data_IF_362940109013
#
_entry.id   IF_362940109013
#
_cell.length_a   1.000
_cell.length_b   1.000
_cell.length_c   1.000
_cell.angle_alpha   90.00
_cell.angle_beta   90.00
_cell.angle_gamma   90.00
#
_symmetry.space_group_name_H-M   'P 1'
#
loop_
_entity.id
_entity.type
_entity.pdbx_description
1 polymer ?
#
# COMPACT_ATOMS: atom_id res chain seq x y z
N UNK A 1 -41.43 -10.58 -2.77
CA UNK A 1 -40.78 -9.56 -3.74
C UNK A 1 -40.30 -8.22 -3.78
N UNK A 2 -39.04 -7.98 -4.01
CA UNK A 2 -38.58 -6.56 -3.83
C UNK A 2 -38.15 -6.94 -4.79
N UNK A 3 -37.98 -6.36 -6.40
CA UNK A 3 -36.49 -6.23 -6.79
C UNK A 3 -35.93 -4.56 -7.26
N UNK A 4 -34.94 -4.70 -6.51
CA UNK A 4 -33.69 -3.34 -6.68
C UNK A 4 -32.63 -3.99 -7.87
N UNK A 5 -32.59 -3.60 -9.26
CA UNK A 5 -31.99 -3.76 -10.05
C UNK A 5 -30.37 -2.27 -9.60
N UNK A 6 -29.06 -2.69 -9.85
CA UNK A 6 -28.55 -2.07 -9.91
C UNK A 6 -27.51 -1.73 -9.56
N UNK A 7 -26.10 -2.08 -10.77
CA UNK A 7 -24.80 -2.01 -9.82
C UNK A 7 -24.22 -0.61 -9.42
N UNK A 8 -23.83 -0.13 -8.35
CA UNK A 8 -22.34 0.71 -7.71
C UNK A 8 -21.53 0.27 -6.54
N UNK A 9 -20.66 0.33 -6.80
CA UNK A 9 -19.33 0.18 -5.61
C UNK A 9 -19.75 1.81 -5.15
N UNK A 10 -20.00 1.62 -3.75
CA UNK A 10 -19.59 3.22 -3.03
C UNK A 10 -19.09 3.00 -1.51
N UNK A 11 -17.82 3.83 -1.06
CA UNK A 11 -17.17 4.00 -0.64
C UNK A 11 -17.40 3.90 1.15
N UNK A 12 -16.16 3.28 1.65
CA UNK A 12 -16.00 3.52 2.65
C UNK A 12 -17.02 3.81 3.88
N UNK A 13 -17.31 3.36 5.02
CA UNK A 13 -18.17 3.81 6.00
C UNK A 13 -19.88 3.62 5.80
N UNK A 14 -20.41 3.29 6.30
CA UNK A 14 -22.09 2.84 6.90
C UNK A 14 -22.06 1.91 7.91
N UNK A 15 -22.42 2.30 9.31
CA UNK A 15 -23.10 2.06 10.18
C UNK A 15 -24.30 1.73 10.17
N UNK A 16 -25.05 0.86 10.12
CA UNK A 16 -26.65 0.31 10.71
C UNK A 16 -26.56 -0.21 12.37
N UNK A 17 -26.62 1.05 12.94
CA UNK A 17 -27.13 0.44 14.74
C UNK A 17 -28.52 0.58 14.45
N UNK A 18 -28.97 -0.77 14.62
CA UNK A 18 -30.66 -0.68 15.12
C UNK A 18 -30.78 -1.66 16.43
N UNK A 19 -30.62 -1.03 17.17
CA UNK A 19 -31.08 -0.82 18.68
C UNK A 19 -32.92 -0.60 18.37
N UNK A 20 -33.20 -2.42 18.59
CA UNK A 20 -34.45 -2.73 19.49
C UNK A 20 -34.54 -2.61 20.53
N UNK A 21 -34.38 -1.02 21.26
CA UNK A 21 -34.48 -0.79 22.55
C UNK A 21 -34.24 0.18 22.91
N UNK A 22 -35.68 1.60 23.77
CA UNK A 22 -35.64 2.70 24.13
C UNK A 22 -34.45 2.83 25.55
N UNK A 23 -33.13 3.71 25.70
CA UNK A 23 -33.06 4.86 26.70
C UNK A 23 -31.75 4.96 26.31
N UNK A 24 -32.32 6.36 25.85
CA UNK A 24 -31.05 7.81 26.03
C UNK A 24 -30.52 7.88 26.76
N UNK A 25 -28.66 8.12 26.64
CA UNK A 25 -27.97 8.47 27.56
C UNK A 25 -26.69 7.86 27.40
N UNK A 26 -26.28 6.90 26.81
CA UNK A 26 -25.20 6.21 26.69
C UNK A 26 -24.55 5.83 25.06
N UNK A 27 -25.15 6.49 24.19
CA UNK A 27 -24.88 6.46 22.88
C UNK A 27 -22.93 6.88 22.18
N UNK A 28 -22.94 7.66 22.88
CA UNK A 28 -21.59 8.25 22.74
C UNK A 28 -20.19 7.59 22.82
N UNK A 29 -19.80 6.69 24.05
CA UNK A 29 -18.60 6.10 24.72
C UNK A 29 -18.76 4.50 24.03
N UNK A 30 -19.72 4.15 23.29
CA UNK A 30 -20.03 2.98 22.54
C UNK A 30 -19.20 3.65 20.63
N UNK A 31 -19.88 4.39 20.59
CA UNK A 31 -18.99 4.91 18.83
C UNK A 31 -17.88 5.31 18.80
N UNK A 32 -17.30 6.03 20.29
CA UNK A 32 -15.98 6.03 19.95
C UNK A 32 -15.14 5.20 20.50
N UNK A 33 -15.33 3.76 20.93
CA UNK A 33 -14.84 2.68 21.28
C UNK A 33 -14.51 1.88 19.95
N UNK A 34 -15.95 1.77 19.05
CA UNK A 34 -15.92 1.22 17.89
C UNK A 34 -14.88 1.85 16.60
N UNK A 35 -15.33 3.15 16.58
CA UNK A 35 -13.60 3.85 15.91
C UNK A 35 -12.79 3.71 16.59
N UNK A 36 -11.98 3.41 17.71
CA UNK A 36 -10.52 2.66 17.89
C UNK A 36 -10.55 1.75 18.25
N UNK A 37 -11.69 0.34 17.79
CA UNK A 37 -11.76 -0.96 17.01
C UNK A 37 -11.19 -0.97 15.62
N UNK A 38 -11.93 0.00 15.13
CA UNK A 38 -11.85 0.01 13.51
C UNK A 38 -10.51 0.60 13.14
N UNK A 39 -10.21 1.67 14.13
CA UNK A 39 -8.08 1.75 13.74
C UNK A 39 -7.25 0.45 14.09
N UNK A 40 -7.75 0.19 14.72
CA UNK A 40 -6.90 -1.39 14.91
C UNK A 40 -6.95 -2.56 14.31
N UNK A 41 -7.92 -3.07 13.36
CA UNK A 41 -8.07 -3.70 12.28
C UNK A 41 -8.49 -2.95 10.93
N UNK A 42 -8.07 -2.35 9.85
CA UNK A 42 -7.49 -1.58 8.76
C UNK A 42 -8.33 -2.57 7.46
N UNK A 43 -9.54 -2.15 7.21
CA UNK A 43 -9.65 -3.05 6.19
C UNK A 43 -11.19 -3.81 6.13
N UNK A 44 -11.48 -4.10 7.71
CA UNK A 44 -12.37 -5.06 7.94
C UNK A 44 -13.71 -4.37 8.50
N UNK A 45 -14.94 -4.35 8.41
CA UNK A 45 -16.29 -3.80 8.99
C UNK A 45 -15.98 -4.48 10.17
N UNK A 46 -16.51 -3.78 11.37
CA UNK A 46 -16.93 -3.89 12.34
C UNK A 46 -18.29 -3.86 12.88
N UNK A 47 -19.09 -5.08 12.65
CA UNK A 47 -20.46 -5.13 12.87
C UNK A 47 -20.77 -5.69 14.09
N UNK A 48 -21.91 -5.17 15.11
CA UNK A 48 -22.42 -5.55 15.90
C UNK A 48 -23.50 -6.38 16.20
N UNK A 49 -23.75 -7.39 16.35
CA UNK A 49 -24.37 -8.83 16.31
C UNK A 49 -24.51 -9.34 17.20
N UNK A 50 -25.74 -10.23 17.60
CA UNK A 50 -25.59 -11.38 18.72
C UNK A 50 -26.14 -12.74 17.55
N UNK A 51 -25.19 -13.54 17.69
CA UNK A 51 -25.31 -14.57 17.00
C UNK A 51 -25.29 -15.72 17.58
N UNK A 52 -26.77 -16.35 17.28
CA UNK A 52 -26.68 -18.15 18.53
C UNK A 52 -26.42 -18.96 17.73
N UNK A 53 -24.74 -19.46 18.25
CA UNK A 53 -24.61 -20.57 18.36
C UNK A 53 -23.98 -20.37 16.76
N UNK A 54 -22.97 -21.90 16.36
CA UNK A 54 -22.82 -22.18 15.16
C UNK A 54 -23.45 -22.16 13.74
N UNK A 55 -24.61 -22.31 14.10
CA UNK A 55 -26.02 -22.65 12.89
C UNK A 55 -26.16 -21.32 12.68
N UNK A 56 -26.50 -20.27 13.43
CA UNK A 56 -26.62 -18.70 13.48
C UNK A 56 -25.56 -18.63 12.40
N UNK A 57 -24.36 -18.75 12.97
CA UNK A 57 -22.97 -17.87 12.15
C UNK A 57 -22.84 -18.25 10.92
N UNK A 58 -23.54 -19.34 10.50
CA UNK A 58 -23.40 -19.77 9.61
C UNK A 58 -24.35 -19.10 8.10
N UNK A 59 -26.01 -18.64 8.58
CA UNK A 59 -26.49 -18.42 8.31
C UNK A 59 -26.40 -17.00 7.68
N UNK A 60 -25.71 -16.40 9.17
CA UNK A 60 -25.13 -15.10 8.95
C UNK A 60 -23.86 -14.75 7.90
N UNK A 61 -23.15 -15.93 7.77
CA UNK A 61 -21.77 -15.50 6.87
C UNK A 61 -22.53 -15.86 5.44
N UNK A 62 -23.39 -16.73 4.92
CA UNK A 62 -24.02 -17.34 3.52
C UNK A 62 -24.75 -15.65 3.09
N UNK A 63 -25.52 -15.28 4.12
CA UNK A 63 -26.35 -13.99 4.12
C UNK A 63 -25.66 -12.16 3.48
N UNK A 64 -24.17 -12.56 4.03
CA UNK A 64 -22.77 -11.13 3.83
C UNK A 64 -22.15 -11.93 3.08
N UNK A 65 -22.28 -12.20 1.61
CA UNK A 65 -21.35 -12.59 0.65
C UNK A 65 -20.80 -11.36 0.25
N UNK A 66 -19.13 -11.06 0.58
CA UNK A 66 -18.51 -10.31 -0.25
C UNK A 66 -17.94 -8.99 0.50
N UNK A 67 -18.35 -9.53 1.83
CA UNK A 67 -18.19 -8.43 3.15
C UNK A 67 -16.41 -9.24 3.82
N UNK A 68 -15.44 -8.51 4.64
CA UNK A 68 -15.03 -8.50 4.96
C UNK A 68 -14.95 -7.93 6.68
N UNK A 69 -15.67 -8.94 7.57
CA UNK A 69 -15.98 -8.38 8.52
C UNK A 69 -15.12 -8.62 10.04
N UNK A 70 -15.59 -8.08 11.34
CA UNK A 70 -15.44 -8.52 12.92
C UNK A 70 -16.54 -8.13 13.00
N UNK A 71 -17.44 -9.06 13.42
CA UNK A 71 -18.52 -9.22 13.96
C UNK A 71 -18.83 -9.67 15.67
N UNK A 72 -18.97 -8.89 16.43
CA UNK A 72 -18.94 -8.27 18.70
C UNK A 72 -20.30 -8.56 18.88
N UNK A 73 -20.50 -9.57 19.41
CA UNK A 73 -21.88 -9.74 20.83
C UNK A 73 -21.70 -8.18 20.95
N UNK A 74 -22.98 -8.06 21.64
CA UNK A 74 -23.46 -6.91 22.24
C UNK A 74 -22.45 -7.18 23.54
N UNK A 75 -23.14 -7.80 24.34
CA UNK A 75 -22.81 -7.91 25.44
C UNK A 75 -21.14 -8.17 25.59
N UNK A 76 -20.42 -8.71 24.60
CA UNK A 76 -18.84 -8.72 24.85
C UNK A 76 -18.31 -7.07 24.52
N UNK A 77 -19.02 -5.95 23.62
CA UNK A 77 -18.61 -5.08 23.51
C UNK A 77 -18.61 -4.50 24.86
N UNK A 78 -19.93 -4.49 25.60
CA UNK A 78 -20.29 -3.83 26.80
C UNK A 78 -19.00 -4.05 27.97
N UNK A 79 -18.56 -5.77 28.10
CA UNK A 79 -17.82 -6.09 28.72
C UNK A 79 -15.98 -4.99 28.59
N UNK A 80 -15.82 -4.91 27.37
CA UNK A 80 -14.64 -4.85 27.01
C UNK A 80 -14.03 -3.19 27.33
N UNK A 81 -15.75 -2.62 27.15
CA UNK A 81 -16.00 -0.96 27.12
C UNK A 81 -15.70 -1.11 28.90
N UNK A 82 -15.94 -1.88 29.99
CA UNK A 82 -15.91 -1.78 31.14
C UNK A 82 -14.47 -2.18 31.74
N UNK A 83 -14.23 -3.57 31.49
CA UNK A 83 -13.08 -4.54 31.68
C UNK A 83 -11.69 -4.51 30.74
N UNK A 84 -11.00 -3.13 31.44
CA UNK A 84 -9.74 -3.23 30.82
C UNK A 84 -8.49 -4.59 30.30
N UNK A 85 -8.70 -5.50 31.47
CA UNK A 85 -8.16 -7.29 31.11
C UNK A 85 -9.11 -7.54 30.40
N UNK A 86 -10.49 -7.65 29.97
CA UNK A 86 -10.95 -8.53 29.12
C UNK A 86 -10.90 -8.04 27.85
N UNK A 87 -11.13 -6.56 27.74
CA UNK A 87 -10.51 -5.94 26.30
C UNK A 87 -9.15 -6.09 25.74
N UNK A 88 -8.26 -6.73 26.73
CA UNK A 88 -6.78 -6.65 25.70
C UNK A 88 -6.59 -8.05 25.82
N UNK A 89 -7.69 -9.02 26.22
CA UNK A 89 -7.54 -10.31 26.56
C UNK A 89 -8.48 -10.33 24.96
N UNK A 90 -9.71 -9.52 25.02
CA UNK A 90 -10.58 -10.14 23.18
C UNK A 90 -9.59 -9.60 22.43
N UNK A 91 -8.92 -8.38 22.41
CA UNK A 91 -8.11 -7.78 21.41
C UNK A 91 -7.35 -8.69 20.64
N UNK A 92 -6.18 -9.34 21.41
CA UNK A 92 -5.24 -10.17 21.11
C UNK A 92 -5.93 -11.05 20.47
N UNK A 93 -6.97 -11.69 21.07
CA UNK A 93 -7.66 -13.12 20.12
C UNK A 93 -8.01 -13.00 18.99
N UNK A 94 -8.53 -11.84 18.55
CA UNK A 94 -9.32 -11.15 17.21
C UNK A 94 -7.91 -10.91 16.48
N UNK A 95 -6.94 -10.55 16.63
CA UNK A 95 -5.27 -10.36 16.35
C UNK A 95 -4.37 -11.58 15.66
N UNK A 96 -4.69 -12.61 16.70
CA UNK A 96 -4.32 -13.84 16.42
C UNK A 96 -5.17 -14.45 15.36
N UNK A 97 -6.25 -14.50 15.72
CA UNK A 97 -7.45 -14.88 14.62
C UNK A 97 -7.28 -14.26 13.57
N UNK A 98 -7.47 -13.05 13.40
CA UNK A 98 -6.77 -12.21 11.83
C UNK A 98 -5.69 -12.79 11.19
N UNK A 99 -4.82 -13.60 12.08
CA UNK A 99 -3.49 -13.80 11.42
C UNK A 99 -3.93 -15.32 11.09
N UNK A 100 -4.16 -15.79 12.01
CA UNK A 100 -4.78 -17.58 10.97
C UNK A 100 -5.57 -17.39 9.90
N UNK A 101 -6.53 -16.73 10.10
CA UNK A 101 -7.72 -16.45 8.89
C UNK A 101 -7.17 -15.74 7.62
N UNK A 102 -5.73 -14.54 7.96
CA UNK A 102 -5.01 -14.52 6.71
C UNK A 102 -4.54 -15.49 5.90
N UNK A 103 -3.64 -16.50 6.86
CA UNK A 103 -2.41 -17.62 6.56
C UNK A 103 -3.74 -19.01 5.87
N UNK A 104 -4.83 -19.18 6.07
CA UNK A 104 -5.67 -19.47 5.71
C UNK A 104 -6.20 -19.42 4.40
N UNK A 105 -6.61 -17.89 4.32
CA UNK A 105 -6.81 -17.17 2.47
C UNK A 105 -6.09 -17.13 2.02
N UNK A 106 -4.32 -17.26 2.29
CA UNK A 106 -2.97 -17.50 1.45
C UNK A 106 -2.87 -18.58 0.31
N UNK A 107 -3.88 -19.65 1.10
CA UNK A 107 -3.89 -21.24 0.91
C UNK A 107 -5.02 -21.39 0.13
N UNK A 108 -5.90 -20.43 0.28
CA UNK A 108 -7.32 -20.78 -0.73
C UNK A 108 -7.25 -21.20 -2.55
N UNK A 109 -6.29 -20.26 -2.64
CA UNK A 109 -6.15 -20.36 -4.51
C UNK A 109 -5.32 -21.37 -5.29
N UNK A 110 -4.38 -22.30 -3.99
CA UNK A 110 -3.82 -23.50 -4.61
C UNK A 110 -5.01 -24.80 -4.06
N UNK A 111 -6.07 -24.24 -3.48
CA UNK A 111 -7.36 -25.39 -3.40
C UNK A 111 -8.61 -25.26 -4.58
N UNK A 112 -7.98 -24.01 -5.43
CA UNK A 112 -9.08 -24.38 -6.26
C UNK A 112 -10.15 -23.69 -6.04
N UNK A 113 -10.17 -22.95 -5.06
CA UNK A 113 -11.66 -21.84 -4.62
C UNK A 113 -11.17 -20.36 -4.77
N UNK A 114 -12.21 -19.53 -4.77
CA UNK A 114 -12.10 -18.34 -4.34
C UNK A 114 -12.88 -17.67 -3.31
N UNK A 115 -12.11 -16.86 -3.11
CA UNK A 115 -12.85 -16.50 -1.18
C UNK A 115 -13.95 -15.38 -2.02
N UNK A 116 -15.16 -16.04 -1.30
CA UNK A 116 -16.33 -14.98 -1.22
C UNK A 116 -16.84 -14.71 -0.36
N UNK A 117 -16.33 -14.47 1.27
CA UNK A 117 -16.61 -13.49 2.30
C UNK A 117 -15.87 -14.30 3.31
N UNK A 118 -15.07 -13.59 4.27
CA UNK A 118 -14.88 -13.84 5.62
C UNK A 118 -14.88 -13.09 6.39
N UNK A 119 -14.80 -13.43 8.00
CA UNK A 119 -15.26 -12.63 9.04
C UNK A 119 -14.81 -13.57 10.35
N UNK A 120 -14.86 -12.74 11.43
CA UNK A 120 -14.19 -13.17 12.98
C UNK A 120 -15.26 -12.80 13.71
N UNK A 121 -15.66 -13.61 14.55
CA UNK A 121 -17.10 -13.27 15.45
C UNK A 121 -16.53 -13.40 16.70
N UNK A 122 -16.51 -12.56 17.65
CA UNK A 122 -16.48 -12.35 19.22
C UNK A 122 -17.94 -12.54 19.77
N UNK A 123 -17.74 -13.66 20.35
CA UNK A 123 -19.05 -14.31 21.37
C UNK A 123 -18.99 -13.66 23.03
N UNK A 124 -19.91 -13.88 23.80
CA UNK A 124 -20.04 -13.04 25.01
C UNK A 124 -18.88 -13.37 26.08
N UNK A 125 -18.28 -14.27 26.10
CA UNK A 125 -17.26 -14.97 26.98
C UNK A 125 -16.28 -14.65 26.79
N UNK A 126 -15.89 -13.70 25.46
CA UNK A 126 -14.57 -13.67 24.92
C UNK A 126 -13.73 -14.55 23.57
N UNK A 127 -15.17 -15.80 23.49
CA UNK A 127 -14.27 -16.89 23.04
C UNK A 127 -14.68 -16.47 20.88
N UNK A 128 -13.67 -16.91 20.58
CA UNK A 128 -13.63 -15.93 19.00
C UNK A 128 -13.49 -17.12 17.67
N UNK A 129 -14.91 -17.33 17.31
CA UNK A 129 -14.67 -17.99 15.82
C UNK A 129 -14.69 -17.39 14.39
N UNK A 130 -14.39 -18.26 13.76
CA UNK A 130 -13.74 -17.93 12.61
C UNK A 130 -15.08 -18.49 11.72
N UNK A 131 -15.24 -17.53 10.24
CA UNK A 131 -15.64 -18.15 9.05
C UNK A 131 -14.91 -17.85 7.81
N UNK A 132 -14.74 -18.45 7.11
CA UNK A 132 -14.48 -18.48 5.49
C UNK A 132 -15.34 -19.02 4.56
N UNK A 133 -15.91 -17.87 3.78
CA UNK A 133 -16.98 -18.34 2.63
C UNK A 133 -16.62 -18.49 1.20
N UNK A 134 -16.14 -19.89 0.80
CA UNK A 134 -15.69 -19.81 -0.25
C UNK A 134 -16.07 -20.77 -1.47
N UNK A 135 -16.04 -19.88 -2.87
CA UNK A 135 -16.52 -20.27 -3.76
C UNK A 135 -15.75 -21.52 -5.00
N UNK A 136 -16.04 -22.54 -4.99
CA UNK A 136 -15.16 -23.55 -6.36
C UNK A 136 -14.95 -22.56 -7.41
N UNK A 137 -13.63 -22.61 -7.59
CA UNK A 137 -13.57 -21.21 -9.09
C UNK A 137 -14.00 -22.29 -10.20
N UNK A 138 -15.49 -22.00 -10.02
CA UNK A 138 -16.32 -22.78 -11.63
C UNK A 138 -15.32 -22.38 -13.29
N UNK A 139 -14.57 -23.91 -13.62
CA UNK A 139 -13.71 -23.87 -14.83
C UNK A 139 -14.51 -22.76 -15.88
N UNK A 140 -14.81 -21.69 -16.15
CA UNK A 140 -14.93 -20.76 -17.47
C UNK A 140 -15.14 -21.91 -17.94
N UNK A 141 -16.22 -22.69 -18.20
CA UNK A 141 -16.58 -22.89 -19.34
C UNK A 141 -17.35 -21.94 -20.27
N UNK A 142 -16.38 -21.27 -21.45
CA UNK A 142 -16.43 -20.65 -21.99
C UNK A 142 -17.63 -20.61 -23.07
N UNK A 143 -18.62 -20.00 -23.60
CA UNK A 143 -19.82 -20.78 -24.15
C UNK A 143 -19.20 -20.84 -25.56
N UNK A 144 -18.96 -22.25 -26.06
CA UNK A 144 -18.84 -22.89 -27.78
C UNK A 144 -19.25 -22.13 -28.21
N UNK A 145 -19.19 -20.68 -29.06
CA UNK A 145 -19.81 -20.27 -30.20
C UNK A 145 -19.21 -21.29 -31.34
N UNK A 146 -20.03 -21.70 -32.00
CA UNK A 146 -19.35 -22.74 -33.10
C UNK A 146 -20.36 -23.93 -33.73
N UNK A 147 -21.35 -23.72 -34.06
CA UNK A 147 -22.47 -24.42 -34.73
C UNK A 147 -21.98 -24.12 -36.27
N UNK A 148 -21.08 -24.92 -37.22
CA UNK A 148 -21.02 -25.02 -38.31
C UNK A 148 -21.66 -26.51 -39.03
N UNK A 149 -23.11 -26.20 -39.30
CA UNK A 149 -23.30 -27.23 -40.57
C UNK A 149 -22.39 -27.92 -41.05
N UNK A 150 -22.05 -28.94 -41.74
CA UNK A 150 -21.96 -30.02 -42.95
C UNK A 150 -20.35 -30.06 -42.64
N UNK A 151 -19.93 -31.36 -43.16
CA UNK A 151 -18.64 -31.90 -43.85
C UNK A 151 -18.89 -33.41 -43.41
N UNK A 152 -19.62 -33.88 -44.39
CA UNK A 152 -19.65 -35.50 -44.52
C UNK A 152 -18.18 -35.94 -44.76
N UNK A 153 -18.09 -37.23 -44.17
CA UNK A 153 -17.28 -38.54 -44.55
C UNK A 153 -15.79 -38.40 -43.99
N UNK A 154 -15.85 -39.49 -42.74
CA UNK A 154 -14.19 -39.75 -42.08
C UNK A 154 -14.58 -40.70 -41.07
N UNK A 155 -14.50 -42.21 -41.48
CA UNK A 155 -14.85 -42.83 -39.98
C UNK A 155 -14.67 -42.63 -38.42
N UNK A 156 -15.95 -42.51 -38.01
CA UNK A 156 -15.51 -42.13 -36.62
C UNK A 156 -15.64 -43.25 -35.72
N UNK A 157 -14.65 -43.70 -34.74
CA UNK A 157 -14.63 -44.58 -33.64
C UNK A 157 -14.89 -43.80 -32.67
N UNK A 158 -16.29 -43.49 -32.11
CA UNK A 158 -16.97 -43.25 -31.25
C UNK A 158 -17.19 -44.57 -30.27
N UNK A 159 -17.73 -43.98 -28.73
CA UNK A 159 -17.59 -45.06 -27.43
C UNK A 159 -18.88 -45.72 -27.83
N UNK A 160 -19.50 -45.84 -27.89
CA UNK A 160 -21.26 -46.38 -27.95
C UNK A 160 -21.36 -46.98 -26.46
N UNK A 161 -22.56 -45.85 -25.96
CA UNK A 161 -23.17 -46.73 -24.51
C UNK A 161 -24.30 -46.75 -25.61
N UNK A 162 -24.82 -48.49 -24.80
CA UNK A 162 -26.16 -49.36 -25.46
C UNK A 162 -26.78 -48.86 -24.02
N UNK A 163 -27.98 -48.22 -24.17
CA UNK A 163 -28.80 -47.85 -23.26
C UNK A 163 -30.56 -48.69 -24.02
N UNK A 164 -31.36 -49.00 -23.64
CA UNK A 164 -33.27 -49.17 -23.96
C UNK A 164 -33.38 -48.92 -24.88
N UNK A 165 -33.25 -47.46 -25.58
CA UNK A 165 -33.87 -46.80 -25.70
C UNK A 165 -33.28 -46.14 -27.69
N UNK A 166 -31.67 -47.07 -27.40
CA UNK A 166 -30.56 -46.81 -28.62
C UNK A 166 -29.64 -46.80 -27.74
N UNK A 167 -28.08 -46.91 -29.29
CA UNK A 167 -27.00 -46.63 -28.92
C UNK A 167 -26.78 -45.17 -29.41
N UNK A 168 -26.17 -44.65 -28.26
CA UNK A 168 -25.66 -43.27 -28.18
C UNK A 168 -24.14 -43.29 -27.96
N UNK A 169 -23.82 -42.90 -29.70
CA UNK A 169 -22.34 -42.30 -29.69
C UNK A 169 -21.62 -41.21 -29.39
N UNK A 170 -21.04 -40.95 -28.54
CA UNK A 170 -20.45 -39.82 -28.37
C UNK A 170 -19.05 -39.83 -29.04
N UNK A 171 -19.26 -38.69 -29.79
CA UNK A 171 -17.96 -38.23 -30.56
C UNK A 171 -17.02 -38.06 -30.42
N UNK A 172 -15.62 -37.92 -30.38
CA UNK A 172 -14.39 -37.71 -29.53
C UNK A 172 -13.95 -36.23 -29.90
N UNK A 173 -14.06 -35.29 -29.47
CA UNK A 173 -14.04 -33.49 -30.04
C UNK A 173 -12.49 -33.42 -30.33
N UNK A 174 -11.94 -33.76 -31.89
CA UNK A 174 -10.58 -33.00 -32.35
C UNK A 174 -9.77 -32.12 -32.04
N UNK A 175 -8.56 -32.67 -31.35
CA UNK A 175 -7.95 -31.38 -31.20
C UNK A 175 -7.74 -30.20 -31.59
N UNK A 176 -8.05 -28.84 -31.23
CA UNK A 176 -8.01 -27.38 -31.78
C UNK A 176 -7.02 -26.48 -31.40
N UNK A 177 -6.42 -25.84 -31.62
CA UNK A 177 -5.55 -24.98 -31.36
C UNK A 177 -5.41 -23.38 -32.26
N UNK A 178 -5.53 -22.15 -31.81
CA UNK A 178 -5.60 -21.04 -32.22
C UNK A 178 -4.92 -20.16 -32.17
N UNK A 179 -3.54 -20.31 -32.70
CA UNK A 179 -2.72 -19.17 -32.07
C UNK A 179 -3.68 -17.29 -32.14
N UNK A 180 -3.70 -17.07 -33.08
CA UNK A 180 -4.50 -15.72 -33.47
C UNK A 180 -5.02 -15.39 -31.61
N UNK A 181 -5.60 -15.94 -31.53
CA UNK A 181 -6.96 -15.42 -30.21
C UNK A 181 -5.48 -15.01 -28.99
N UNK A 182 -4.24 -15.76 -28.88
CA UNK A 182 -3.83 -15.74 -27.49
C UNK A 182 -2.90 -14.69 -28.33
N UNK A 183 -2.06 -14.09 -28.74
CA UNK A 183 -1.44 -13.42 -29.69
C UNK A 183 -2.17 -12.21 -29.54
N UNK A 184 -3.05 -12.12 -29.80
CA UNK A 184 -4.28 -11.00 -29.59
C UNK A 184 -4.42 -10.25 -28.25
N UNK A 185 -4.89 -11.28 -26.92
CA UNK A 185 -4.08 -10.93 -25.89
C UNK A 185 -3.27 -10.38 -25.39
N UNK A 186 -2.32 -11.19 -26.11
CA UNK A 186 -0.43 -10.93 -25.17
C UNK A 186 -0.37 -9.85 -25.78
N UNK A 187 -0.89 -9.12 -27.29
CA UNK A 187 -0.67 -8.07 -27.78
C UNK A 187 -1.52 -6.61 -26.78
N UNK A 188 -2.64 -6.71 -26.60
CA UNK A 188 -2.98 -5.87 -25.76
C UNK A 188 -3.45 -5.91 -24.40
N UNK A 189 -2.57 -6.91 -23.67
CA UNK A 189 -1.82 -6.85 -22.54
C UNK A 189 -0.97 -5.92 -22.30
N UNK A 190 -1.00 -4.73 -21.15
CA UNK A 190 -0.01 -3.78 -20.80
C UNK A 190 0.71 -3.62 -19.43
N UNK A 191 -0.16 -4.66 -18.68
CA UNK A 191 0.74 -5.60 -17.52
C UNK A 191 1.32 -7.00 -17.46
N UNK A 192 2.42 -7.04 -16.67
CA UNK A 192 2.88 -7.91 -16.51
C UNK A 192 2.27 -9.35 -16.09
N UNK A 193 1.15 -8.65 -14.99
CA UNK A 193 -0.04 -9.58 -14.46
C UNK A 193 -0.57 -10.24 -16.02
N UNK A 194 -1.04 -9.31 -17.00
CA UNK A 194 -2.22 -9.96 -17.77
C UNK A 194 -1.36 -10.74 -18.78
N UNK A 195 -0.28 -10.41 -19.10
CA UNK A 195 0.62 -11.95 -20.09
C UNK A 195 0.76 -12.92 -19.07
N UNK A 196 1.63 -12.64 -18.08
CA UNK A 196 1.74 -13.85 -16.65
C UNK A 196 0.12 -15.30 -16.96
N UNK A 197 -0.80 -14.32 -17.12
CA UNK A 197 -2.54 -15.31 -17.04
C UNK A 197 -2.37 -15.90 -18.53
N UNK A 198 -2.00 -14.96 -19.65
CA UNK A 198 -2.04 -15.21 -21.18
C UNK A 198 -0.99 -16.92 -21.09
N UNK A 199 0.35 -16.35 -20.62
CA UNK A 199 0.96 -17.41 -20.23
C UNK A 199 0.86 -18.68 -19.73
N UNK A 200 -0.35 -18.65 -18.59
CA UNK A 200 -0.76 -19.72 -17.46
C UNK A 200 -1.82 -20.19 -18.62
N UNK A 201 -2.40 -19.59 -19.26
CA UNK A 201 -3.40 -20.14 -20.72
C UNK A 201 -2.74 -20.88 -21.55
N UNK A 202 -1.66 -20.62 -22.34
CA UNK A 202 -1.10 -21.27 -23.22
C UNK A 202 -0.38 -22.45 -22.54
N UNK A 203 0.37 -22.59 -21.56
CA UNK A 203 0.44 -23.92 -20.65
C UNK A 203 -0.54 -24.67 -20.63
N UNK A 204 -1.91 -24.36 -19.94
CA UNK A 204 -2.43 -25.59 -20.03
C UNK A 204 -3.06 -26.02 -21.48
N UNK A 205 -3.00 -25.11 -22.01
CA UNK A 205 -3.45 -25.53 -23.63
C UNK A 205 -2.24 -26.87 -23.98
N UNK A 206 -1.12 -26.25 -24.00
CA UNK A 206 0.16 -27.21 -24.25
C UNK A 206 -0.13 -28.31 -23.45
N UNK A 207 -0.24 -28.78 -22.44
CA UNK A 207 -0.73 -30.23 -21.05
C UNK A 207 -2.20 -30.57 -22.00
N UNK A 208 -3.31 -30.17 -22.02
CA UNK A 208 -4.06 -30.48 -23.15
C UNK A 208 -3.70 -30.92 -24.48
N UNK A 209 -3.29 -30.37 -24.76
CA UNK A 209 -3.00 -31.13 -26.53
C UNK A 209 -1.82 -32.43 -26.10
N UNK A 210 -0.82 -32.30 -25.36
CA UNK A 210 -0.10 -33.71 -25.08
C UNK A 210 -0.78 -34.65 -24.30
N UNK A 211 -1.43 -34.30 -23.55
CA UNK A 211 -2.61 -35.51 -22.94
C UNK A 211 -3.42 -35.94 -23.37
N UNK A 212 -4.25 -34.99 -24.27
CA UNK A 212 -5.34 -35.20 -25.01
C UNK A 212 -5.39 -36.29 -26.25
N UNK A 213 -6.64 -37.56 -26.15
CA UNK A 213 -6.24 -38.28 -27.25
C UNK A 213 -6.99 -37.35 -28.77
N UNK A 214 -5.80 -38.37 -29.39
CA UNK A 214 -6.02 -37.94 -31.21
C UNK A 214 -4.83 -37.99 -31.66
N UNK A 215 -5.03 -37.83 -33.18
CA UNK A 215 -3.32 -38.11 -34.09
C UNK A 215 -2.30 -37.27 -33.32
N UNK A 216 -1.51 -37.83 -32.80
CA UNK A 216 0.29 -37.77 -32.78
C UNK A 216 0.81 -36.69 -33.37
N UNK A 217 0.68 -36.56 -34.58
CA UNK A 217 1.67 -36.07 -35.87
C UNK A 217 0.42 -34.27 -35.74
N UNK A 218 -0.06 -34.56 -35.98
CA UNK A 218 -1.61 -33.45 -35.46
C UNK A 218 -1.31 -32.64 -34.15
N UNK A 219 -1.60 -32.87 -33.11
CA UNK A 219 -1.29 -32.73 -31.81
C UNK A 219 0.04 -32.09 -31.69
N UNK A 220 1.35 -32.86 -32.39
CA UNK A 220 2.97 -32.13 -32.30
C UNK A 220 3.10 -30.72 -33.09
N UNK A 221 2.02 -30.65 -34.10
CA UNK A 221 1.72 -29.22 -35.20
C UNK A 221 1.37 -28.33 -34.19
N UNK A 222 -0.18 -28.84 -33.51
CA UNK A 222 -0.68 -27.44 -32.94
C UNK A 222 0.52 -27.42 -31.39
N UNK A 223 0.88 -28.27 -30.56
CA UNK A 223 1.75 -27.92 -29.48
C UNK A 223 2.83 -27.23 -29.73
N UNK A 224 3.56 -27.20 -31.38
CA UNK A 224 4.65 -26.29 -31.49
C UNK A 224 4.32 -25.11 -32.09
N UNK A 225 3.03 -24.93 -32.72
CA UNK A 225 2.99 -23.52 -32.21
C UNK A 225 2.27 -22.54 -31.33
N UNK A 226 1.79 -23.44 -30.30
CA UNK A 226 1.67 -22.82 -29.31
C UNK A 226 2.90 -22.68 -28.30
N UNK A 227 4.07 -23.31 -28.60
CA UNK A 227 4.79 -23.10 -27.94
C UNK A 227 5.63 -21.89 -28.53
N UNK A 228 5.91 -21.39 -29.86
CA UNK A 228 5.73 -20.28 -30.56
C UNK A 228 5.17 -19.26 -30.33
N UNK A 229 4.09 -19.20 -29.86
CA UNK A 229 2.89 -17.99 -29.39
C UNK A 229 3.58 -17.96 -27.77
N UNK A 230 4.05 -18.77 -26.98
CA UNK A 230 4.87 -18.87 -25.11
C UNK A 230 6.05 -18.40 -25.43
N UNK A 231 6.86 -18.67 -26.72
CA UNK A 231 8.44 -17.46 -26.93
C UNK A 231 7.82 -16.27 -26.80
N UNK A 232 6.98 -15.85 -28.02
CA UNK A 232 6.42 -14.30 -28.33
C UNK A 232 5.90 -13.87 -26.64
N UNK A 233 5.14 -14.45 -25.65
CA UNK A 233 4.79 -13.97 -24.74
C UNK A 233 5.53 -13.81 -23.26
N UNK A 234 6.99 -15.28 -23.37
CA UNK A 234 7.64 -14.63 -22.68
C UNK A 234 8.55 -13.11 -22.77
N UNK A 235 8.54 -12.83 -24.47
CA UNK A 235 9.78 -11.64 -24.57
C UNK A 235 9.16 -10.59 -24.21
N UNK A 236 7.56 -10.29 -24.21
CA UNK A 236 7.05 -9.14 -23.95
C UNK A 236 7.05 -9.13 -22.80
N UNK A 237 6.81 -10.04 -21.45
CA UNK A 237 7.44 -10.04 -20.25
C UNK A 237 8.53 -9.49 -19.48
N UNK A 238 9.14 -9.92 -20.58
CA UNK A 238 10.80 -9.30 -20.20
C UNK A 238 10.96 -7.74 -20.51
N UNK A 239 10.08 -7.31 -21.71
CA UNK A 239 9.69 -6.28 -21.83
C UNK A 239 9.34 -5.02 -20.87
N UNK A 240 7.85 -5.66 -20.49
CA UNK A 240 7.01 -4.73 -19.61
C UNK A 240 7.94 -4.92 -18.41
N UNK A 241 8.82 -5.55 -17.99
CA UNK A 241 9.38 -5.78 -16.48
C UNK A 241 10.72 -4.29 -16.49
N UNK A 242 11.26 -4.43 -18.02
CA UNK A 242 12.36 -3.69 -18.21
C UNK A 242 11.76 -1.99 -18.04
N UNK A 243 10.32 -1.66 -18.79
CA UNK A 243 9.70 -0.68 -18.94
C UNK A 243 8.90 -0.39 -17.21
N UNK A 244 8.68 -1.44 -16.36
CA UNK A 244 8.73 -0.89 -15.04
C UNK A 244 9.44 -0.57 -14.54
N UNK A 245 10.61 -0.88 -14.09
CA UNK A 245 11.67 -0.44 -13.62
C UNK A 245 12.40 0.45 -14.05
N UNK A 246 12.12 1.10 -15.33
CA UNK A 246 12.30 2.47 -15.66
C UNK A 246 11.60 3.76 -15.58
N UNK A 247 10.25 3.10 -15.37
CA UNK A 247 8.89 4.34 -14.54
C UNK A 247 9.52 3.97 -12.78
N UNK A 248 9.98 3.18 -12.84
CA UNK A 248 10.26 3.17 -11.02
C UNK A 248 11.80 3.88 -10.26
N UNK A 249 12.34 3.84 -12.21
CA UNK A 249 13.96 4.61 -11.41
C UNK A 249 13.41 6.82 -11.68
N UNK A 250 12.60 6.76 -12.93
CA UNK A 250 11.85 7.91 -13.06
C UNK A 250 11.29 8.34 -12.01
N UNK A 251 9.89 7.97 -11.27
CA UNK A 251 9.58 8.26 -10.29
C UNK A 251 10.78 8.53 -9.13
N UNK A 252 11.64 7.76 -8.32
CA UNK A 252 12.58 8.00 -7.27
C UNK A 252 13.42 9.11 -7.60
N UNK A 253 13.54 9.28 -9.64
CA UNK A 253 14.24 10.68 -9.65
C UNK A 253 13.68 11.68 -9.51
N UNK A 254 12.60 12.13 -9.68
CA UNK A 254 11.72 13.30 -9.85
C UNK A 254 11.56 13.22 -8.01
N UNK A 255 11.20 12.39 -7.04
CA UNK A 255 10.60 12.28 -5.99
C UNK A 255 12.71 12.71 -5.04
N UNK A 256 13.63 12.69 -5.57
CA UNK A 256 15.17 12.76 -5.12
C UNK A 256 14.62 14.75 -5.51
N UNK A 257 14.83 14.59 -6.43
CA UNK A 257 14.82 16.44 -7.45
C UNK A 257 14.20 16.91 -6.49
N UNK A 258 12.53 16.57 -6.25
CA UNK A 258 11.63 17.29 -5.12
C UNK A 258 12.28 18.00 -4.03
N UNK A 259 12.83 16.43 -2.78
CA UNK A 259 13.34 16.44 -2.39
C UNK A 259 14.76 17.63 -1.73
N UNK A 260 15.21 17.79 -2.99
CA UNK A 260 16.40 18.35 -2.83
C UNK A 260 16.35 20.23 -3.07
N UNK A 261 14.94 20.33 -4.05
CA UNK A 261 14.74 21.62 -3.95
C UNK A 261 14.08 21.90 -2.83
N UNK A 262 13.02 21.23 -1.85
CA UNK A 262 12.43 22.09 -0.80
C UNK A 262 13.52 22.07 0.51
N UNK A 263 14.68 21.03 0.37
CA UNK A 263 15.23 21.82 1.34
C UNK A 263 16.35 22.89 0.69
N UNK A 264 16.83 23.35 -0.14
CA UNK A 264 17.08 24.33 -0.92
C UNK A 264 16.95 25.40 -0.43
N UNK A 265 15.17 25.47 -0.52
CA UNK A 265 14.27 26.23 -0.14
C UNK A 265 14.47 26.90 0.98
N UNK A 266 14.04 25.54 2.07
CA UNK A 266 14.26 25.51 3.06
C UNK A 266 15.72 25.96 4.15
N UNK A 267 16.62 26.05 3.91
CA UNK A 267 17.92 26.83 3.62
C UNK A 267 17.97 28.62 3.36
N UNK A 268 17.55 28.61 1.95
CA UNK A 268 17.45 30.03 1.83
C UNK A 268 16.08 30.91 2.77
N UNK A 269 15.35 30.50 2.79
CA UNK A 269 14.48 30.95 4.06
C UNK A 269 14.88 31.11 5.48
N UNK A 270 15.93 30.18 6.56
CA UNK A 270 16.39 30.33 7.09
C UNK A 270 17.57 31.13 7.02
N UNK A 271 18.32 31.32 5.99
CA UNK A 271 19.29 32.45 5.68
C UNK A 271 18.52 33.80 5.70
N UNK A 272 17.07 34.07 4.63
CA UNK A 272 16.60 35.38 4.75
C UNK A 272 16.26 35.34 6.78
N UNK A 273 15.45 34.60 7.08
CA UNK A 273 15.13 34.61 8.71
C UNK A 273 16.31 35.42 9.80
N UNK A 274 17.45 34.54 9.45
CA UNK A 274 18.35 35.10 10.27
C UNK A 274 18.68 36.58 9.62
N UNK A 275 19.15 36.69 8.52
CA UNK A 275 19.57 37.93 8.19
C UNK A 275 18.46 39.00 8.54
N UNK A 276 16.89 38.78 8.74
CA UNK A 276 16.39 40.05 8.82
C UNK A 276 16.22 39.67 10.51
N UNK A 277 16.14 38.88 11.55
CA UNK A 277 16.42 39.26 12.60
C UNK A 277 17.64 39.82 13.11
N UNK A 278 18.94 39.56 12.22
CA UNK A 278 20.28 39.89 12.53
C UNK A 278 20.16 41.87 12.69
N UNK A 279 19.36 42.38 11.45
CA UNK A 279 19.11 43.61 10.81
C UNK A 279 17.72 44.30 12.28
N UNK A 280 16.60 43.75 12.63
CA UNK A 280 16.08 43.80 13.79
C UNK A 280 16.57 43.95 15.19
N UNK A 281 17.81 42.99 15.17
CA UNK A 281 18.43 43.06 16.42
C UNK A 281 19.26 44.92 16.08
N UNK A 282 19.60 44.68 14.72
CA UNK A 282 20.92 45.78 14.53
C UNK A 282 19.86 47.45 14.75
N UNK A 283 19.11 47.69 14.39
CA UNK A 283 17.83 48.88 14.51
C UNK A 283 17.75 49.51 16.30
N UNK A 284 17.44 47.77 16.86
CA UNK A 284 17.53 47.84 18.18
C UNK A 284 18.71 48.74 19.06
N UNK A 285 19.77 48.10 18.23
CA UNK A 285 21.12 48.40 18.85
C UNK A 285 21.30 50.07 19.04
N UNK A 286 21.12 50.15 17.43
CA UNK A 286 21.43 51.71 17.23
C UNK A 286 19.95 52.26 17.71
N UNK A 287 19.50 52.23 17.74
CA UNK A 287 18.42 53.12 18.97
C UNK A 287 18.23 53.00 19.65
N UNK A 288 19.34 52.05 20.53
CA UNK A 288 19.65 52.23 22.32
C UNK A 288 21.53 52.59 22.23
N UNK A 289 21.71 53.78 22.83
CA UNK A 289 23.30 53.74 22.71
C UNK A 289 23.34 53.29 23.90
N UNK A 290 24.72 52.75 23.84
CA UNK A 290 24.90 51.74 25.02
C UNK A 290 25.26 52.76 26.52
N UNK A 291 25.33 52.32 27.53
CA UNK A 291 25.19 53.12 28.77
C UNK A 291 26.90 53.44 28.82
N UNK A 292 28.38 52.86 28.47
CA UNK A 292 29.32 53.28 28.19
C UNK A 292 29.41 53.99 26.83
N UNK A 293 28.98 53.77 25.82
CA UNK A 293 28.83 54.88 24.70
C UNK A 293 28.64 56.33 25.62
N UNK A 294 27.46 56.43 25.65
CA UNK A 294 27.15 57.89 26.33
C UNK A 294 27.71 58.15 27.74
N UNK A 295 28.54 57.18 28.35
CA UNK A 295 29.54 57.53 29.59
C UNK A 295 30.98 58.12 28.62
N UNK A 296 31.55 57.44 27.78
CA UNK A 296 32.35 57.96 26.63
C UNK A 296 32.26 59.26 26.13
N UNK A 297 31.21 59.41 25.49
CA UNK A 297 30.72 60.44 24.67
C UNK A 297 30.44 61.93 26.08
N UNK A 298 30.07 61.49 27.11
CA UNK A 298 30.31 62.58 28.14
C UNK A 298 31.53 62.94 28.73
N UNK A 299 32.28 62.04 28.51
CA UNK A 299 33.82 61.68 29.11
C UNK A 299 34.41 62.89 27.78
N UNK A 300 34.65 62.67 26.48
CA UNK A 300 34.99 63.43 25.32
C UNK A 300 34.43 64.80 25.11
N UNK A 301 33.47 65.28 25.96
CA UNK A 301 32.42 66.36 25.67
C UNK A 301 33.02 67.12 27.01
N UNK A 302 33.28 66.48 27.96
CA UNK A 302 34.52 67.34 29.26
C UNK A 302 35.47 67.61 28.59
N UNK A 303 36.11 66.68 27.83
CA UNK A 303 37.58 66.77 27.31
C UNK A 303 37.52 68.00 26.31
N UNK A 304 36.37 68.01 25.70
CA UNK A 304 36.21 68.87 24.14
C UNK A 304 36.14 70.64 25.02
N UNK A 305 35.38 70.64 26.24
CA UNK A 305 35.01 71.82 26.95
C UNK A 305 36.15 72.15 27.57
N UNK A 306 37.18 71.26 27.81
CA UNK A 306 38.29 71.80 28.83
C UNK A 306 39.27 71.80 27.85
N UNK A 307 39.77 71.60 26.96
CA UNK A 307 40.42 72.27 25.50
C UNK A 307 40.17 73.23 25.10
N UNK A 308 39.07 73.24 24.59
CA UNK A 308 38.41 74.86 24.22
C UNK A 308 38.58 75.55 25.03
N UNK A 309 38.31 75.68 26.36
CA UNK A 309 38.35 76.28 27.63
C UNK A 309 40.00 77.10 27.81
N UNK A 310 41.24 75.74 27.20
CA UNK A 310 42.50 76.06 27.57
C UNK A 310 43.31 77.05 26.41
N UNK A 311 42.69 76.30 25.18
CA UNK A 311 43.48 77.21 24.02
C UNK A 311 43.44 78.11 23.14
N UNK A 312 43.41 79.33 24.18
CA UNK A 312 44.13 81.00 23.44
C UNK A 312 44.99 80.97 24.07
N UNK A 313 46.53 79.81 23.50
CA UNK A 313 48.05 80.49 24.32
C UNK A 313 48.64 79.33 24.07
N UNK A 314 49.31 79.44 22.50
CA UNK A 314 51.08 79.42 22.54
C UNK A 314 51.48 77.45 22.76
N UNK A 315 51.50 77.10 20.89
CA UNK A 315 53.23 76.73 20.76
C UNK A 315 53.83 75.73 21.91
N UNK A 316 54.30 74.53 21.10
CA UNK A 316 54.93 73.67 21.43
C UNK A 316 55.38 72.39 20.78
N UNK A 317 56.85 72.12 20.00
CA UNK A 317 56.47 71.25 19.09
C UNK A 317 57.43 69.89 20.31
N UNK A 318 57.48 69.01 19.61
CA UNK A 318 57.91 67.41 19.43
C UNK A 318 58.48 66.63 20.39
N UNK A 319 58.19 65.18 19.33
CA UNK A 319 58.92 64.14 19.90
C UNK A 319 58.33 62.75 20.54
N UNK A 320 57.81 61.82 19.99
CA UNK A 320 57.41 60.20 20.69
C UNK A 320 57.90 59.81 19.12
N UNK A 321 58.75 58.40 19.97
CA UNK A 321 59.64 57.46 19.11
C UNK A 321 59.02 56.01 18.83
N UNK A 322 58.98 56.10 17.56
CA UNK A 322 58.75 54.48 17.39
C UNK A 322 60.22 54.09 17.58
N UNK A 323 60.30 52.39 17.24
CA UNK A 323 59.38 51.53 17.05
C UNK A 323 59.24 50.10 17.64
N UNK A 324 58.60 49.52 17.05
CA UNK A 324 59.16 47.50 16.93
C UNK A 324 57.88 46.65 17.12
N UNK A 325 57.24 45.97 16.52
CA UNK A 325 56.63 44.74 16.15
C UNK A 325 56.81 43.62 14.99
N UNK A 326 58.09 42.82 15.13
CA UNK A 326 57.74 42.04 14.18
C UNK A 326 57.19 40.73 14.33
N UNK A 327 56.79 40.31 13.58
CA UNK A 327 56.37 38.86 12.93
C UNK A 327 55.88 37.33 14.00
N UNK A 328 54.98 36.69 13.56
CA UNK A 328 54.46 35.59 13.24
C UNK A 328 54.05 34.62 11.95
N UNK A 329 54.61 33.77 11.31
CA UNK A 329 53.94 32.98 10.17
C UNK A 329 53.29 31.40 10.65
N UNK A 330 53.22 30.79 10.06
CA UNK A 330 52.15 30.25 9.61
C UNK A 330 51.74 28.50 9.44
N UNK A 331 50.87 27.99 9.04
CA UNK A 331 50.75 26.60 9.28
C UNK A 331 50.06 25.64 10.62
N UNK A 332 48.68 25.09 9.62
CA UNK A 332 48.65 23.77 8.66
C UNK A 332 48.02 22.39 9.03
N UNK A 333 47.36 21.58 7.79
CA UNK A 333 47.20 20.55 8.01
C UNK A 333 46.38 19.90 8.71
N UNK A 334 45.52 18.48 8.37
CA UNK A 334 45.64 17.64 7.28
C UNK A 334 44.31 16.76 7.85
N UNK A 335 43.67 16.12 6.25
CA UNK A 335 43.29 14.60 6.81
C UNK A 335 42.18 14.96 7.38
N UNK A 336 40.55 13.84 7.36
CA UNK A 336 40.76 12.64 6.29
C UNK A 336 39.75 12.12 7.13
N UNK A 337 38.74 11.27 6.23
CA UNK A 337 38.37 9.46 6.31
C UNK A 337 37.17 9.90 7.01
N UNK A 338 35.69 8.89 6.10
CA UNK A 338 35.09 8.21 6.20
C UNK A 338 34.69 7.48 7.62
N UNK A 339 32.86 7.61 8.01
CA UNK A 339 32.70 7.46 9.46
C UNK A 339 31.46 5.92 8.26
N UNK A 340 31.49 4.44 8.49
CA UNK A 340 30.55 3.94 7.90
C UNK A 340 29.79 4.23 9.45
N UNK A 341 28.33 3.62 8.58
CA UNK A 341 27.10 2.88 9.29
C UNK A 341 26.60 1.68 9.55
N UNK A 342 27.03 1.15 10.71
CA UNK A 342 26.46 -0.81 10.88
C UNK A 342 25.23 -0.71 11.29
N UNK A 343 24.92 -1.88 10.95
CA UNK A 343 23.43 -2.23 11.45
C UNK A 343 23.27 -2.44 12.76
N UNK A 344 22.70 -2.62 13.93
CA UNK A 344 21.90 -4.05 14.53
C UNK A 344 20.62 -4.25 14.98
N UNK A 345 19.74 -5.20 14.62
CA UNK A 345 18.50 -5.55 15.32
C UNK A 345 18.86 -6.91 16.29
N UNK A 346 18.33 -6.48 18.03
CA UNK A 346 17.10 -7.44 17.85
C UNK A 346 17.24 -7.26 19.75
N UNK A 347 15.14 -7.28 19.90
CA UNK A 347 15.40 -8.72 21.02
C UNK A 347 13.16 -8.25 20.25
#
# INVERSE_FOLDING_TARGET
MIKTTGGQYLPAGRYVYESKDKSSSSTLPAREYIRKLSSLFPGRDIVIADIEGKEGLKEYALSHEGSMQIVISGKALEKMMTDPEFERQCTEALKQAQKEQADKLMRLPEQGKSLAGCGIYLEEEGDVSQWVLSRKQQEQKFPSFGEKQGAANGGSFGTSIHTEKGTLTIEKKKASYVPAKDLVKIARSRNRQDVRRTISGIQAQIYQLKTGSGDKRVKAVLVKQAEQVLSKARVKDKQLRKEEFLKWQQKRAAQKAEMEKSLQLKLLLKRKQAGRKAREYGQIRDYYETPQERRLEKELEKYENDVSGENSGYTGNYYAPSPGGPEAVPAGSMTGGTVGMTLDITV
#
